data_IF_860877556793
#
_entry.id   IF_860877556793
#
_cell.length_a   1.000
_cell.length_b   1.000
_cell.length_c   1.000
_cell.angle_alpha   90.00
_cell.angle_beta   90.00
_cell.angle_gamma   90.00
#
_symmetry.space_group_name_H-M   'P 1'
#
loop_
_entity.id
_entity.type
_entity.pdbx_description
1 polymer ?
#
# COMPACT_ATOMS: atom_id res chain seq x y z
N UNK A 1 22.60 8.44 -0.06
CA UNK A 1 21.23 9.19 0.27
C UNK A 1 21.03 8.25 1.55
N UNK A 2 20.79 8.42 2.30
CA UNK A 2 20.62 7.78 4.04
C UNK A 2 19.29 7.97 4.36
N UNK A 3 18.44 7.28 4.59
CA UNK A 3 16.97 7.00 4.71
C UNK A 3 16.83 6.27 6.54
N UNK A 4 15.92 6.60 7.38
CA UNK A 4 15.88 6.31 8.53
C UNK A 4 14.63 6.23 8.95
N UNK A 5 14.11 4.82 9.21
CA UNK A 5 12.17 5.14 9.35
C UNK A 5 12.17 3.93 10.42
N UNK A 6 10.57 3.69 10.97
CA UNK A 6 10.29 2.36 11.28
C UNK A 6 9.85 1.59 10.42
N UNK A 7 10.15 0.12 10.47
CA UNK A 7 9.82 -1.22 9.64
C UNK A 7 8.76 -1.36 9.81
N UNK A 8 8.01 -1.58 8.84
CA UNK A 8 6.35 -2.29 8.58
C UNK A 8 6.63 -3.18 7.95
N UNK A 9 6.42 -4.85 8.53
CA UNK A 9 7.25 -6.36 7.97
C UNK A 9 5.91 -6.72 7.90
N UNK A 10 5.93 -7.22 6.76
CA UNK A 10 5.02 -8.13 6.18
C UNK A 10 5.70 -9.48 5.86
N UNK A 11 4.66 -10.95 5.56
CA UNK A 11 4.91 -12.21 5.52
C UNK A 11 5.01 -12.58 3.99
N UNK A 12 5.20 -13.74 3.41
CA UNK A 12 5.10 -14.55 2.11
C UNK A 12 4.23 -13.98 1.46
N UNK A 13 4.01 -14.18 -0.04
CA UNK A 13 2.84 -14.30 -0.57
C UNK A 13 2.01 -13.14 -0.96
N UNK A 14 2.44 -11.65 -0.51
CA UNK A 14 2.38 -10.53 -0.46
C UNK A 14 1.86 -9.98 -2.18
N UNK A 15 0.75 -9.49 -2.43
CA UNK A 15 0.22 -9.51 -3.66
C UNK A 15 -0.84 -7.94 -4.40
N UNK A 16 -1.07 -7.93 -4.93
CA UNK A 16 -1.31 -6.59 -5.49
C UNK A 16 -2.94 -5.70 -4.38
N UNK A 17 -3.76 -7.21 -4.72
CA UNK A 17 -4.44 -6.97 -3.72
C UNK A 17 -4.47 -7.18 -2.14
N UNK A 18 -3.39 -7.54 -1.58
CA UNK A 18 -3.12 -7.37 -0.35
C UNK A 18 -3.12 -5.67 -0.06
N UNK A 19 -2.34 -5.17 -1.27
CA UNK A 19 -1.08 -3.88 -0.94
C UNK A 19 -2.60 -2.97 -1.39
N UNK A 20 -3.32 -3.18 -2.23
CA UNK A 20 -4.33 -2.42 -2.71
C UNK A 20 -5.50 -2.62 -3.42
N UNK A 21 -6.79 -3.20 -2.71
CA UNK A 21 -7.69 -3.87 -3.04
C UNK A 21 -8.82 -3.50 -4.38
N UNK A 22 -8.68 -4.09 -5.04
CA UNK A 22 -9.49 -3.67 -6.49
C UNK A 22 -10.79 -3.02 -5.87
N UNK A 23 -11.81 -3.08 -5.18
CA UNK A 23 -12.44 -2.19 -5.03
C UNK A 23 -12.53 -0.63 -4.42
N UNK A 24 -11.11 -0.20 -4.34
CA UNK A 24 -10.67 1.15 -4.44
C UNK A 24 -9.94 1.44 -5.48
N UNK A 25 -9.83 1.44 -6.41
CA UNK A 25 -9.66 1.61 -7.94
C UNK A 25 -10.57 2.44 -8.67
N UNK A 26 -12.07 2.67 -8.27
CA UNK A 26 -12.90 3.69 -8.87
C UNK A 26 -12.02 4.90 -8.77
N UNK A 27 -10.97 5.47 -8.42
CA UNK A 27 -10.15 6.72 -8.77
C UNK A 27 -8.77 6.93 -8.38
N UNK A 28 -7.98 7.60 -9.54
CA UNK A 28 -6.64 7.33 -9.43
C UNK A 28 -6.19 8.46 -8.95
N UNK A 29 -6.98 9.30 -7.40
CA UNK A 29 -6.11 10.52 -7.03
C UNK A 29 -5.63 9.80 -5.84
N UNK A 30 -3.86 9.23 -5.87
CA UNK A 30 -2.72 9.14 -4.85
C UNK A 30 -3.34 9.28 -3.59
N UNK A 31 -3.89 10.50 -3.37
CA UNK A 31 -4.17 10.75 -1.61
C UNK A 31 -5.59 9.56 -1.09
N UNK A 32 -6.50 9.59 -2.12
CA UNK A 32 -7.41 8.46 -1.74
C UNK A 32 -6.97 7.31 -1.91
N UNK A 33 -5.86 6.68 -2.96
CA UNK A 33 -5.35 5.25 -2.56
C UNK A 33 -4.71 5.07 -1.28
N UNK A 34 -4.23 5.89 -1.18
CA UNK A 34 -3.01 5.91 0.31
C UNK A 34 -3.72 5.63 1.82
N UNK A 35 -4.76 6.03 1.59
CA UNK A 35 -5.87 6.01 3.09
C UNK A 35 -6.01 4.45 3.00
N UNK A 36 -5.87 3.63 1.87
CA UNK A 36 -6.07 2.20 2.19
C UNK A 36 -4.88 0.58 1.73
N UNK A 37 -3.98 1.59 1.50
CA UNK A 37 -2.59 0.74 1.77
C UNK A 37 -2.34 0.56 2.75
N UNK A 38 -1.96 -1.07 2.96
CA UNK A 38 -1.53 -1.35 4.12
C UNK A 38 -0.25 -1.35 4.58
#
# INVERSE_FOLDING_TARGET
MVIRGRVLKYGDNVNTDEIIPARYLDTTDSKELAKHCM
#
